data_IF_665152518059
#
_entry.id   IF_665152518059
#
_cell.length_a   1.000
_cell.length_b   1.000
_cell.length_c   1.000
_cell.angle_alpha   90.00
_cell.angle_beta   90.00
_cell.angle_gamma   90.00
#
_symmetry.space_group_name_H-M   'P 1'
#
loop_
_entity.id
_entity.type
_entity.pdbx_description
1 polymer ?
#
# COMPACT_ATOMS: atom_id res chain seq x y z
N UNK A 1 4.47 -15.07 -16.07
CA UNK A 1 2.98 -14.74 -15.67
C UNK A 1 2.22 -13.74 -16.13
N UNK A 2 0.68 -14.15 -16.01
CA UNK A 2 -0.26 -13.02 -16.55
C UNK A 2 -0.38 -12.14 -15.24
N UNK A 3 -0.21 -10.82 -15.22
CA UNK A 3 -0.53 -10.25 -14.34
C UNK A 3 -1.56 -8.83 -14.29
N UNK A 4 -2.54 -8.97 -13.72
CA UNK A 4 -3.38 -7.55 -13.96
C UNK A 4 -2.98 -6.51 -12.36
N UNK A 5 -2.18 -5.53 -12.62
CA UNK A 5 -2.23 -4.56 -12.01
C UNK A 5 -3.72 -3.52 -12.19
N UNK A 6 -4.36 -3.38 -10.75
CA UNK A 6 -5.93 -2.54 -11.02
C UNK A 6 -5.44 -1.27 -10.17
N UNK A 7 -4.92 -0.18 -11.07
CA UNK A 7 -5.13 0.96 -10.57
C UNK A 7 -3.17 1.20 -11.40
N UNK A 8 -2.80 2.66 -12.13
CA UNK A 8 -1.69 2.57 -12.30
C UNK A 8 -1.15 4.51 -11.72
N UNK A 9 -1.55 4.03 -10.33
CA UNK A 9 -0.80 5.19 -9.70
C UNK A 9 0.52 5.15 -9.60
N UNK A 10 1.10 5.73 -8.22
CA UNK A 10 2.45 5.52 -8.07
C UNK A 10 3.08 4.18 -7.64
N UNK A 11 1.99 3.29 -6.59
CA UNK A 11 2.57 2.31 -6.27
C UNK A 11 2.34 1.12 -7.85
N UNK A 12 1.24 1.29 -8.37
CA UNK A 12 0.59 0.50 -9.30
C UNK A 12 1.50 1.06 -10.38
N UNK A 13 1.67 1.97 -11.39
CA UNK A 13 2.47 2.18 -11.98
C UNK A 13 4.42 1.72 -11.95
N UNK A 14 4.79 1.58 -10.41
CA UNK A 14 6.39 1.57 -10.31
C UNK A 14 6.51 -0.38 -10.77
N UNK A 15 5.02 -0.79 -9.64
CA UNK A 15 5.17 -2.59 -9.95
C UNK A 15 5.19 -2.79 -11.12
N UNK A 16 3.51 -2.55 -12.12
CA UNK A 16 3.49 -2.77 -13.24
C UNK A 16 4.36 -2.48 -14.06
N UNK A 17 4.77 -1.24 -14.56
CA UNK A 17 6.37 -1.00 -15.31
C UNK A 17 7.53 -1.54 -15.33
N UNK A 18 8.14 -2.17 -13.40
CA UNK A 18 9.31 -3.20 -13.70
C UNK A 18 8.54 -4.60 -14.23
N UNK A 19 7.81 -5.28 -13.75
CA UNK A 19 7.31 -6.65 -14.28
C UNK A 19 6.81 -6.89 -15.60
N UNK A 20 6.42 -5.54 -16.21
CA UNK A 20 6.31 -5.64 -17.81
C UNK A 20 7.84 -5.49 -18.93
N UNK A 21 8.29 -4.50 -17.97
CA UNK A 21 10.00 -4.57 -18.38
C UNK A 21 10.72 -5.90 -18.44
N UNK A 22 10.45 -6.46 -16.89
CA UNK A 22 11.39 -8.02 -16.80
C UNK A 22 10.46 -9.34 -18.14
N UNK A 23 9.44 -8.68 -19.18
CA UNK A 23 9.06 -9.83 -19.60
C UNK A 23 7.30 -10.19 -18.89
N UNK A 24 7.10 -10.17 -18.12
CA UNK A 24 5.59 -10.50 -17.51
C UNK A 24 4.48 -9.72 -18.80
N UNK A 25 3.59 -10.75 -18.61
CA UNK A 25 2.12 -10.13 -19.75
C UNK A 25 1.75 -9.13 -18.19
N UNK A 26 1.21 -8.08 -18.26
CA UNK A 26 1.18 -7.05 -17.60
C UNK A 26 -0.23 -6.40 -17.99
N UNK A 27 -1.44 -6.35 -17.71
CA UNK A 27 -2.30 -5.82 -18.27
C UNK A 27 -2.44 -4.46 -16.80
N UNK A 28 -3.13 -3.77 -17.51
CA UNK A 28 -4.00 -2.44 -16.42
C UNK A 28 -5.02 -2.32 -16.17
N UNK A 29 -5.47 -2.45 -15.35
CA UNK A 29 -7.48 -2.23 -15.31
C UNK A 29 -7.38 -0.73 -14.78
N UNK A 30 -7.81 0.48 -16.01
CA UNK A 30 -7.42 1.63 -15.49
C UNK A 30 -8.52 2.78 -16.26
N UNK A 31 -8.98 3.72 -15.53
CA UNK A 31 -10.18 4.62 -16.10
C UNK A 31 -9.72 5.90 -16.51
N UNK A 32 -10.61 7.15 -17.13
CA UNK A 32 -10.18 8.04 -17.90
C UNK A 32 -8.77 8.57 -18.38
N UNK A 33 -8.76 9.72 -17.50
CA UNK A 33 -6.82 10.43 -17.81
C UNK A 33 -6.17 8.95 -18.00
N UNK A 34 -6.09 8.11 -17.12
CA UNK A 34 -5.00 7.33 -16.89
C UNK A 34 -5.29 6.30 -18.16
N UNK A 35 -6.30 5.75 -18.52
CA UNK A 35 -6.57 5.14 -19.88
C UNK A 35 -5.53 5.51 -20.60
N UNK A 36 -6.42 6.79 -20.99
CA UNK A 36 -6.15 7.73 -21.69
C UNK A 36 -4.96 8.22 -22.53
N UNK A 37 -3.85 8.40 -21.21
CA UNK A 37 -2.06 8.38 -21.10
C UNK A 37 -1.51 7.02 -21.63
N UNK A 38 -2.13 5.70 -20.76
CA UNK A 38 -1.54 5.14 -21.04
C UNK A 38 -1.52 4.15 -22.51
N UNK A 39 -2.34 4.63 -23.18
CA UNK A 39 -2.65 4.64 -24.58
C UNK A 39 -2.42 5.18 -25.70
N UNK A 40 -1.74 6.75 -25.25
CA UNK A 40 -1.22 7.28 -26.10
C UNK A 40 -0.09 7.33 -26.45
N UNK A 41 0.45 7.61 -24.90
CA UNK A 41 1.84 8.13 -24.73
C UNK A 41 2.73 6.87 -23.93
N UNK A 42 1.83 5.52 -23.32
CA UNK A 42 2.57 4.81 -22.45
C UNK A 42 2.98 5.02 -20.69
N UNK A 43 3.78 4.09 -20.45
CA UNK A 43 3.98 4.03 -19.16
C UNK A 43 5.48 4.14 -18.69
N UNK A 44 5.87 5.47 -18.59
CA UNK A 44 7.01 5.99 -17.67
C UNK A 44 7.84 5.91 -16.44
N UNK A 45 8.70 5.21 -16.24
CA UNK A 45 9.13 4.90 -14.45
C UNK A 45 10.84 5.60 -14.71
N UNK A 46 10.33 7.01 -13.93
CA UNK A 46 11.86 7.54 -13.44
C UNK A 46 11.88 7.60 -12.02
N UNK A 47 13.70 7.00 -11.92
CA UNK A 47 14.32 7.25 -10.68
C UNK A 47 14.68 9.03 -10.02
N UNK A 48 13.96 9.63 -9.06
CA UNK A 48 14.13 10.44 -8.71
C UNK A 48 14.95 10.26 -7.22
N UNK A 49 15.22 9.53 -6.65
CA UNK A 49 16.43 9.14 -5.59
C UNK A 49 17.16 10.21 -5.28
N UNK A 50 17.62 10.28 -6.69
CA UNK A 50 19.02 11.42 -6.09
C UNK A 50 19.10 12.65 -6.71
N UNK A 51 17.58 13.14 -6.47
CA UNK A 51 17.44 14.21 -7.24
C UNK A 51 16.47 15.04 -8.47
N UNK A 52 16.41 15.64 -8.78
CA UNK A 52 15.41 15.98 -10.47
C UNK A 52 17.21 16.49 -10.90
N UNK A 53 16.86 16.42 -12.91
CA UNK A 53 15.66 15.58 -12.99
C UNK A 53 16.34 14.21 -12.89
N UNK A 54 15.41 13.06 -12.44
CA UNK A 54 15.85 11.80 -12.26
C UNK A 54 16.24 11.12 -13.78
N UNK A 55 16.42 9.63 -14.21
CA UNK A 55 16.15 8.77 -15.48
C UNK A 55 15.33 7.62 -15.26
N UNK A 56 15.56 7.52 -16.72
CA UNK A 56 13.99 6.86 -16.79
C UNK A 56 14.86 5.31 -16.70
N UNK A 57 14.04 4.21 -15.75
CA UNK A 57 14.56 3.29 -15.14
C UNK A 57 13.30 2.18 -15.94
N UNK A 58 12.29 2.70 -16.73
CA UNK A 58 11.76 1.65 -17.23
C UNK A 58 10.36 2.33 -18.07
N UNK A 59 10.44 1.82 -19.52
CA UNK A 59 9.53 2.68 -20.25
C UNK A 59 8.80 1.60 -21.10
N UNK A 60 7.60 1.34 -21.04
CA UNK A 60 5.96 0.92 -21.55
C UNK A 60 5.67 1.48 -22.96
N UNK A 61 5.90 1.35 -23.87
CA UNK A 61 5.47 2.21 -25.20
C UNK A 61 3.82 1.82 -25.29
N UNK A 62 3.60 0.77 -25.43
CA UNK A 62 2.07 0.55 -25.58
C UNK A 62 1.71 -0.83 -24.63
N UNK A 63 1.46 0.15 -23.18
CA UNK A 63 0.98 -1.44 -22.40
C UNK A 63 -0.48 -1.67 -22.28
N UNK A 64 -0.96 -2.71 -21.88
CA UNK A 64 -2.37 -3.33 -22.36
C UNK A 64 -2.83 -2.78 -21.24
N UNK A 65 -3.97 -1.89 -21.66
CA UNK A 65 -4.50 -1.35 -20.31
C UNK A 65 -6.17 -1.29 -21.03
N UNK A 66 -7.13 -1.16 -20.22
CA UNK A 66 -8.23 -1.51 -20.13
C UNK A 66 -9.02 -0.51 -18.78
N UNK A 67 -10.78 -0.48 -19.18
CA UNK A 67 -11.34 -0.28 -18.07
C UNK A 67 -12.27 -1.38 -18.13
N UNK A 68 -11.91 -2.14 -19.16
CA UNK A 68 -13.05 -3.77 -18.68
C UNK A 68 -12.18 -4.63 -18.93
N UNK A 69 -12.17 -5.00 -17.47
CA UNK A 69 -11.41 -6.30 -17.16
C UNK A 69 -11.77 -7.93 -17.63
N UNK A 70 -12.96 -8.08 -18.43
CA UNK A 70 -13.29 -9.11 -19.67
C UNK A 70 -12.50 -9.07 -20.21
N UNK A 71 -11.97 -7.28 -21.40
CA UNK A 71 -11.09 -7.73 -21.94
C UNK A 71 -9.94 -7.74 -21.50
N UNK A 72 -9.37 -7.66 -20.74
CA UNK A 72 -8.33 -7.68 -19.92
C UNK A 72 -7.71 -9.46 -20.32
N UNK A 73 -9.23 -9.96 -19.91
CA UNK A 73 -8.91 -11.56 -19.86
C UNK A 73 -8.89 -12.34 -20.87
N UNK A 74 -9.53 -11.63 -21.42
CA UNK A 74 -9.53 -12.32 -23.31
C UNK A 74 -8.20 -11.98 -23.94
N UNK A 75 -7.68 -10.78 -23.92
CA UNK A 75 -5.95 -10.49 -24.05
C UNK A 75 -4.91 -11.25 -23.37
N UNK A 76 -4.95 -11.14 -22.58
CA UNK A 76 -4.05 -12.22 -21.54
C UNK A 76 -4.24 -14.03 -22.11
N UNK A 77 -5.43 -14.29 -22.45
CA UNK A 77 -5.74 -15.52 -23.33
C UNK A 77 -5.76 -16.71 -21.81
N UNK A 78 -6.71 -15.55 -20.60
CA UNK A 78 -7.05 -16.91 -19.45
C UNK A 78 -7.08 -15.62 -18.38
N UNK A 79 -7.67 -16.06 -16.88
CA UNK A 79 -7.42 -15.67 -15.84
C UNK A 79 -6.07 -15.35 -15.66
N UNK A 80 -5.82 -14.10 -14.78
CA UNK A 80 -4.82 -13.87 -14.25
C UNK A 80 -4.01 -14.61 -13.32
N UNK A 81 -2.95 -14.83 -13.40
CA UNK A 81 -2.04 -15.78 -11.97
C UNK A 81 -2.25 -14.78 -10.94
N UNK A 82 -1.98 -13.90 -11.20
CA UNK A 82 -1.60 -12.54 -9.88
C UNK A 82 -2.19 -11.36 -10.13
N UNK A 83 -3.10 -10.66 -9.42
CA UNK A 83 -3.92 -9.51 -9.50
C UNK A 83 -3.22 -8.87 -8.46
N UNK A 84 -2.61 -7.75 -9.15
CA UNK A 84 -1.75 -6.39 -7.38
C UNK A 84 -3.12 -5.75 -7.47
N UNK A 85 -3.68 -5.42 -6.72
CA UNK A 85 -4.68 -4.31 -6.27
C UNK A 85 -3.92 -2.86 -5.57
N UNK A 86 -3.86 -1.82 -6.47
CA UNK A 86 -2.94 -0.65 -6.00
C UNK A 86 -3.86 0.48 -6.55
N UNK A 87 -4.86 0.49 -5.97
CA UNK A 87 -6.07 1.51 -5.47
C UNK A 87 -6.05 2.15 -3.86
N UNK A 88 -6.61 2.82 -3.71
CA UNK A 88 -7.03 3.13 -2.45
C UNK A 88 -8.17 2.37 -2.32
N UNK A 89 -8.13 2.17 -0.38
CA UNK A 89 -9.26 1.74 0.14
C UNK A 89 -10.44 1.87 -0.03
N UNK A 90 -10.97 2.92 0.05
CA UNK A 90 -11.91 3.62 -1.02
C UNK A 90 -12.61 3.02 -2.30
N UNK A 91 -11.48 2.36 -3.21
CA UNK A 91 -12.22 1.62 -4.36
C UNK A 91 -12.29 0.43 -4.44
N UNK A 92 -12.01 -0.50 -2.94
CA UNK A 92 -12.14 -1.31 -3.27
C UNK A 92 -13.55 -2.02 -3.39
N UNK A 93 -14.28 -1.36 -2.52
CA UNK A 93 -15.80 -1.87 -2.50
C UNK A 93 -16.75 -1.75 -4.28
N UNK A 94 -16.28 -0.58 -4.57
CA UNK A 94 -16.98 -0.61 -6.25
C UNK A 94 -16.03 -1.88 -7.08
N UNK A 95 -14.98 -1.76 -6.61
CA UNK A 95 -14.18 -2.47 -7.59
C UNK A 95 -14.75 -3.90 -7.34
N UNK A 96 -15.48 -4.72 -6.31
CA UNK A 96 -15.43 -6.24 -6.62
C UNK A 96 -16.24 -6.75 -7.43
N UNK A 97 -17.17 -6.12 -8.71
CA UNK A 97 -17.45 -7.25 -9.79
C UNK A 97 -16.16 -7.37 -10.75
N UNK A 98 -15.39 -6.19 -10.59
CA UNK A 98 -13.89 -6.36 -11.66
C UNK A 98 -13.36 -7.27 -11.27
N UNK A 99 -13.07 -7.44 -10.00
CA UNK A 99 -11.94 -8.29 -9.12
C UNK A 99 -12.69 -9.78 -9.68
N UNK A 100 -14.04 -9.75 -9.17
CA UNK A 100 -14.47 -11.56 -9.52
C UNK A 100 -14.30 -11.87 -11.11
N UNK A 101 -14.37 -10.83 -12.06
CA UNK A 101 -14.05 -11.02 -13.06
C UNK A 101 -12.55 -11.54 -13.36
N UNK A 102 -11.43 -11.15 -13.04
CA UNK A 102 -10.14 -11.11 -12.78
C UNK A 102 -9.68 -12.58 -11.99
N UNK A 103 -11.02 -13.07 -11.18
CA UNK A 103 -10.01 -14.23 -10.42
C UNK A 103 -11.17 -15.18 -10.62
N UNK A 104 -9.77 -16.32 -11.11
CA UNK A 104 -10.21 -17.47 -11.38
C UNK A 104 -9.40 -18.33 -10.05
N UNK A 105 -9.58 -20.00 -10.34
CA UNK A 105 -9.40 -20.78 -9.46
C UNK A 105 -7.40 -20.70 -8.66
N UNK A 106 -6.93 -20.21 -9.81
CA UNK A 106 -5.76 -19.90 -9.25
C UNK A 106 -4.92 -18.96 -9.16
N UNK A 107 -6.03 -17.60 -9.40
CA UNK A 107 -5.77 -16.37 -8.86
C UNK A 107 -5.35 -15.93 -7.47
N UNK A 108 -4.18 -15.42 -7.68
CA UNK A 108 -3.76 -14.53 -6.22
C UNK A 108 -4.20 -12.84 -6.49
N UNK A 109 -4.88 -12.61 -5.15
CA UNK A 109 -5.10 -11.29 -5.22
C UNK A 109 -4.39 -10.62 -4.60
N UNK A 110 -3.34 -9.92 -4.46
CA UNK A 110 -2.58 -9.00 -3.33
C UNK A 110 -2.88 -7.48 -3.23
N UNK A 111 -3.07 -7.51 -1.60
CA UNK A 111 -3.16 -6.20 -1.04
C UNK A 111 -2.00 -5.13 -1.52
N UNK A 112 -1.62 -4.41 -1.40
CA UNK A 112 -1.23 -3.55 -1.42
C UNK A 112 -1.06 -1.82 -0.57
N UNK A 113 -2.47 -1.73 0.12
CA UNK A 113 -2.69 -0.63 0.52
C UNK A 113 -2.29 -0.49 1.78
N UNK A 114 -2.25 0.73 2.46
CA UNK A 114 -1.35 1.08 3.54
C UNK A 114 -2.96 1.01 4.52
N UNK A 115 -2.06 0.44 6.06
CA UNK A 115 -3.66 -0.30 6.98
C UNK A 115 -3.63 -1.86 7.20
N UNK A 116 -5.01 -2.09 7.86
CA UNK A 116 -5.21 -3.25 8.15
C UNK A 116 -6.53 -4.10 7.59
N UNK A 117 -7.63 -2.92 7.43
CA UNK A 117 -8.17 -3.57 6.67
C UNK A 117 -8.46 -4.52 4.97
N UNK A 118 -7.87 -3.25 3.95
CA UNK A 118 -7.68 -3.94 2.75
C UNK A 118 -7.86 -5.58 2.74
N UNK A 119 -6.72 -6.50 3.02
CA UNK A 119 -7.21 -7.80 3.07
C UNK A 119 -8.51 -8.79 3.43
N UNK A 120 -8.83 -8.21 4.51
CA UNK A 120 -10.46 -8.75 4.57
C UNK A 120 -11.54 -8.16 3.66
N UNK A 121 -11.16 -6.92 3.44
CA UNK A 121 -12.39 -6.15 2.62
C UNK A 121 -12.27 -7.20 0.70
N UNK A 122 -11.19 -7.24 0.65
CA UNK A 122 -10.63 -8.38 -0.93
C UNK A 122 -11.68 -9.62 -0.31
N UNK A 123 -10.97 -10.08 0.67
CA UNK A 123 -11.66 -11.47 0.89
C UNK A 123 -13.29 -11.41 0.55
N UNK A 124 -13.87 -10.57 1.51
CA UNK A 124 -15.56 -9.84 1.06
C UNK A 124 -15.68 -10.69 -0.76
N UNK A 125 -14.88 -9.56 -1.20
CA UNK A 125 -15.03 -9.50 -2.80
C UNK A 125 -15.04 -11.01 -3.45
N UNK A 126 -13.44 -11.62 -3.03
CA UNK A 126 -13.57 -12.91 -3.86
C UNK A 126 -13.17 -14.20 -3.43
N UNK A 127 -12.93 -14.37 -2.04
CA UNK A 127 -13.10 -15.35 -1.07
C UNK A 127 -11.30 -14.82 -0.37
N UNK A 128 -11.62 -15.83 0.38
CA UNK A 128 -10.25 -15.39 1.23
C UNK A 128 -9.14 -16.47 0.94
N UNK A 129 -9.39 -17.29 0.17
CA UNK A 129 -8.53 -17.73 -0.42
C UNK A 129 -7.61 -17.52 -1.48
N UNK A 130 -8.43 -16.89 -2.32
CA UNK A 130 -7.75 -16.07 -3.54
C UNK A 130 -6.92 -15.33 -2.92
N UNK A 131 -6.71 -14.04 -1.22
CA UNK A 131 -6.22 -12.95 -1.20
C UNK A 131 -4.66 -13.14 -0.69
N UNK A 132 -3.85 -12.99 -1.00
CA UNK A 132 -2.93 -12.69 -0.17
C UNK A 132 -2.16 -11.37 0.17
N UNK A 133 -2.04 -11.18 1.44
CA UNK A 133 -2.16 -9.92 1.69
C UNK A 133 -0.74 -9.58 2.23
N UNK A 134 -0.33 -8.02 1.51
CA UNK A 134 0.83 -7.77 1.34
C UNK A 134 0.95 -6.50 1.38
N UNK A 135 2.34 -6.42 1.98
CA UNK A 135 3.10 -5.21 2.37
C UNK A 135 3.95 -4.28 1.26
N UNK A 136 3.59 -3.78 0.91
CA UNK A 136 4.24 -2.57 0.00
C UNK A 136 4.80 -1.32 0.84
N UNK A 137 6.20 -1.42 0.38
CA UNK A 137 7.25 0.11 1.15
C UNK A 137 7.55 0.32 -0.48
N UNK A 138 7.38 1.47 -0.98
CA UNK A 138 7.78 2.36 -1.86
C UNK A 138 6.90 3.53 -1.77
N UNK A 139 8.28 4.34 -2.23
CA UNK A 139 8.25 6.27 -1.67
C UNK A 139 8.03 6.59 -3.60
N UNK A 140 7.16 6.74 -4.07
CA UNK A 140 6.75 6.75 -5.49
C UNK A 140 5.51 7.72 -5.60
N UNK A 141 5.35 9.00 -6.59
CA UNK A 141 4.12 9.59 -6.97
C UNK A 141 3.88 9.89 -8.54
N UNK A 142 2.66 10.24 -8.86
CA UNK A 142 2.12 10.22 -10.39
C UNK A 142 2.99 11.54 -10.27
N UNK A 143 4.01 11.90 -11.62
CA UNK A 143 3.94 12.81 -11.88
C UNK A 143 2.79 13.60 -12.73
N UNK A 144 2.42 13.30 -13.66
CA UNK A 144 1.36 13.16 -14.91
C UNK A 144 0.42 11.66 -14.92
N UNK A 145 -0.25 11.54 -15.59
CA UNK A 145 -0.82 10.52 -16.34
C UNK A 145 0.06 9.20 -16.92
N UNK A 146 0.25 8.27 -16.68
CA UNK A 146 1.34 7.43 -17.11
C UNK A 146 3.00 8.10 -17.14
N UNK A 147 2.76 8.81 -15.94
CA UNK A 147 4.15 9.19 -15.60
C UNK A 147 4.52 8.86 -14.22
N UNK A 148 5.25 7.73 -13.24
CA UNK A 148 5.61 7.60 -12.20
C UNK A 148 7.09 7.65 -11.89
N UNK A 149 7.07 8.68 -10.58
CA UNK A 149 8.45 8.62 -10.23
C UNK A 149 8.82 8.28 -8.71
N UNK A 150 9.76 7.42 -8.47
CA UNK A 150 10.24 7.19 -7.40
C UNK A 150 11.51 7.76 -6.98
N UNK A 151 10.66 8.41 -5.33
CA UNK A 151 11.32 9.62 -4.53
C UNK A 151 12.27 9.17 -3.80
N UNK A 152 12.43 7.97 -3.55
CA UNK A 152 13.03 7.18 -2.43
C UNK A 152 13.04 5.89 -2.06
N UNK A 153 14.17 4.93 -1.61
CA UNK A 153 14.62 3.82 -1.23
C UNK A 153 14.40 2.46 -2.87
N UNK A 154 14.57 1.66 -2.75
CA UNK A 154 14.42 0.79 -3.72
C UNK A 154 13.44 -0.06 -3.69
N UNK A 155 12.33 0.51 -2.98
CA UNK A 155 11.00 -0.31 -2.71
C UNK A 155 10.77 -2.02 -2.36
N UNK A 156 10.05 -2.62 -1.99
CA UNK A 156 10.05 -3.51 -1.88
C UNK A 156 8.15 -3.73 -1.32
N UNK A 157 8.34 -5.42 -1.63
CA UNK A 157 6.61 -6.04 -2.00
C UNK A 157 7.03 -7.34 -0.82
N UNK A 158 6.51 -6.95 0.57
CA UNK A 158 5.89 -8.40 1.05
C UNK A 158 5.28 -9.00 0.89
N UNK A 159 4.55 -10.59 0.53
CA UNK A 159 3.15 -10.79 0.25
C UNK A 159 3.23 -12.08 1.19
N UNK A 160 2.31 -12.80 1.64
CA UNK A 160 1.93 -14.32 1.57
C UNK A 160 0.76 -14.76 2.20
N UNK A 161 0.26 -16.07 2.23
CA UNK A 161 -0.69 -16.61 2.78
C UNK A 161 -0.92 -16.34 4.26
N UNK A 162 -2.27 -16.31 4.26
CA UNK A 162 -3.08 -15.77 5.74
C UNK A 162 -2.42 -16.57 7.06
N UNK A 163 -2.25 -17.27 6.70
CA UNK A 163 -1.36 -18.69 8.01
C UNK A 163 -0.21 -18.59 7.93
N UNK A 164 0.74 -18.05 6.98
CA UNK A 164 2.52 -17.87 6.83
C UNK A 164 2.78 -19.18 6.06
N UNK A 165 1.50 -19.51 5.31
CA UNK A 165 2.42 -20.86 4.60
C UNK A 165 3.22 -20.68 3.31
N UNK A 166 4.23 -20.83 2.90
CA UNK A 166 4.92 -20.86 1.28
C UNK A 166 4.40 -21.72 0.20
N UNK A 167 3.24 -21.07 -0.27
CA UNK A 167 2.86 -21.93 -1.41
C UNK A 167 2.92 -22.06 -2.68
N UNK A 168 2.57 -22.58 -3.42
CA UNK A 168 3.71 -22.43 -5.36
C UNK A 168 3.23 -21.09 -5.60
N UNK A 169 1.76 -20.34 -5.48
CA UNK A 169 1.72 -19.49 -5.46
C UNK A 169 2.11 -18.03 -5.42
N UNK A 170 2.53 -18.30 -4.13
CA UNK A 170 3.49 -17.17 -3.20
C UNK A 170 4.68 -17.24 -3.38
N UNK A 171 5.15 -18.50 -3.93
CA UNK A 171 6.23 -18.08 -4.14
C UNK A 171 6.95 -18.27 -5.78
N UNK A 172 5.99 -18.32 -6.77
CA UNK A 172 6.07 -17.63 -8.10
C UNK A 172 5.84 -16.44 -8.33
N UNK A 173 4.71 -15.55 -7.39
CA UNK A 173 4.93 -14.13 -7.53
C UNK A 173 5.94 -13.64 -6.24
N UNK A 174 6.47 -14.29 -5.82
CA UNK A 174 8.12 -13.48 -5.54
C UNK A 174 8.82 -13.61 -6.31
N UNK A 175 9.57 -14.82 -7.32
CA UNK A 175 9.92 -14.80 -8.44
C UNK A 175 9.82 -13.71 -9.40
N UNK A 176 8.51 -13.61 -9.21
CA UNK A 176 7.93 -12.62 -10.50
C UNK A 176 8.53 -11.40 -10.28
N UNK A 177 8.44 -11.45 -9.04
CA UNK A 177 8.58 -9.94 -8.36
C UNK A 177 10.37 -9.60 -8.63
N UNK A 178 10.99 -10.52 -7.94
CA UNK A 178 12.61 -10.74 -7.71
C UNK A 178 13.09 -10.45 -9.32
N UNK A 179 12.57 -11.39 -10.32
CA UNK A 179 13.07 -10.71 -11.65
C UNK A 179 12.74 -9.41 -12.13
N UNK A 180 11.65 -9.32 -11.76
CA UNK A 180 11.59 -7.66 -12.01
C UNK A 180 12.53 -6.57 -11.37
N UNK A 181 13.67 -7.08 -10.29
CA UNK A 181 14.48 -6.40 -9.75
C UNK A 181 13.66 -5.58 -8.64
N UNK A 182 12.39 -6.01 -7.98
CA UNK A 182 11.73 -5.64 -6.87
C UNK A 182 11.98 -6.41 -5.66
N UNK A 183 12.51 -6.14 -4.77
CA UNK A 183 12.95 -6.67 -3.21
C UNK A 183 11.29 -7.15 -2.95
N UNK A 184 11.19 -8.68 -3.17
CA UNK A 184 9.81 -9.71 -2.30
C UNK A 184 10.38 -10.73 -1.48
N UNK A 185 9.50 -10.86 -0.68
CA UNK A 185 9.52 -11.90 0.07
C UNK A 185 8.21 -12.62 0.82
N UNK A 186 8.62 -13.57 1.28
CA UNK A 186 7.46 -14.70 2.10
C UNK A 186 7.66 -14.46 3.26
N UNK A 187 7.54 -13.41 4.23
CA UNK A 187 7.11 -13.54 5.72
C UNK A 187 6.95 -14.44 6.96
N UNK A 188 7.51 -15.19 7.16
CA UNK A 188 7.01 -16.14 8.32
C UNK A 188 5.46 -15.94 8.96
N UNK A 189 5.42 -14.63 8.65
CA UNK A 189 3.73 -13.57 9.26
C UNK A 189 3.46 -12.45 8.51
N UNK A 190 3.05 -12.71 7.77
CA UNK A 190 2.48 -11.32 7.06
C UNK A 190 1.60 -10.25 7.31
N UNK A 191 0.60 -10.77 9.01
CA UNK A 191 0.17 -9.58 9.55
C UNK A 191 1.25 -9.46 10.59
N UNK A 192 2.27 -9.61 11.43
CA UNK A 192 3.36 -9.17 11.76
C UNK A 192 3.92 -8.25 11.13
N UNK A 193 4.73 -8.28 9.60
CA UNK A 193 5.25 -7.73 9.03
C UNK A 193 4.17 -6.43 8.43
N UNK A 194 2.56 -6.33 7.94
CA UNK A 194 1.17 -5.46 8.44
C UNK A 194 1.11 -4.93 9.24
N UNK A 195 1.79 -5.51 10.46
CA UNK A 195 1.15 -4.24 11.65
C UNK A 195 2.80 -3.60 12.33
N UNK A 196 3.95 -3.91 11.74
CA UNK A 196 5.01 -3.45 11.78
C UNK A 196 5.16 -1.91 11.01
N UNK A 197 4.29 -1.96 9.91
CA UNK A 197 4.45 -1.24 8.71
C UNK A 197 3.55 0.07 9.42
N UNK A 198 2.08 -0.73 9.75
CA UNK A 198 1.30 0.51 10.11
C UNK A 198 1.38 1.00 11.56
N UNK A 199 2.16 0.60 12.28
CA UNK A 199 3.02 0.88 13.74
C UNK A 199 3.60 2.36 13.43
N UNK A 200 4.41 2.25 11.76
CA UNK A 200 5.07 3.59 12.02
C UNK A 200 4.22 4.56 11.08
N UNK A 201 3.94 4.12 9.76
CA UNK A 201 3.12 4.59 8.85
C UNK A 201 2.12 4.95 8.90
N UNK A 202 1.05 4.74 9.83
CA UNK A 202 -0.10 5.17 9.90
C UNK A 202 0.44 6.13 11.35
N UNK A 203 1.04 6.09 12.21
CA UNK A 203 1.27 6.96 13.36
C UNK A 203 1.82 8.42 12.75
N UNK A 204 2.80 7.96 12.14
CA UNK A 204 2.93 8.97 11.25
C UNK A 204 2.43 10.11 10.58
N UNK A 205 1.30 9.46 9.72
CA UNK A 205 0.52 9.96 8.69
C UNK A 205 -0.61 10.87 10.01
N UNK A 206 -0.77 10.50 11.24
CA UNK A 206 -2.23 10.35 12.22
C UNK A 206 -1.51 12.10 12.71
N UNK A 207 -0.27 11.63 13.28
CA UNK A 207 0.03 12.68 14.25
C UNK A 207 0.97 13.79 13.18
N UNK A 208 1.14 13.59 12.15
CA UNK A 208 1.64 14.33 11.23
C UNK A 208 0.63 15.31 11.26
N UNK A 209 -0.20 14.97 10.20
CA UNK A 209 -1.73 15.75 9.81
C UNK A 209 -2.61 16.45 11.02
N UNK A 210 -2.20 16.04 12.18
CA UNK A 210 -3.34 16.26 13.39
C UNK A 210 -2.34 17.83 13.82
N UNK A 211 -0.97 17.50 13.93
CA UNK A 211 -0.05 18.89 14.28
C UNK A 211 0.55 19.68 12.97
N UNK A 212 -0.11 19.18 11.97
CA UNK A 212 0.33 20.03 10.71
C UNK A 212 2.02 20.01 10.52
N UNK A 213 2.65 18.44 10.92
CA UNK A 213 4.29 18.94 10.84
C UNK A 213 4.74 17.55 10.37
N UNK A 214 6.22 17.47 9.98
CA UNK A 214 6.43 16.87 9.28
C UNK A 214 7.67 15.42 10.42
N UNK A 215 8.04 14.37 10.34
CA UNK A 215 8.62 13.32 10.83
C UNK A 215 9.46 14.21 11.90
N UNK A 216 10.66 14.98 11.35
CA UNK A 216 11.17 15.92 11.98
C UNK A 216 10.96 16.12 13.60
N UNK A 217 9.82 16.98 13.67
CA UNK A 217 8.97 17.41 14.72
C UNK A 217 8.40 16.07 15.72
N UNK A 218 8.06 15.15 14.72
CA UNK A 218 7.65 13.80 15.45
C UNK A 218 8.39 13.29 16.55
N UNK A 219 9.64 13.31 15.55
CA UNK A 219 10.68 12.64 16.32
C UNK A 219 11.97 13.51 17.28
N UNK A 220 10.90 14.79 18.12
CA UNK A 220 11.96 15.23 18.81
C UNK A 220 11.30 16.35 19.34
N UNK A 221 10.01 17.33 19.02
CA UNK A 221 9.27 18.01 19.89
C UNK A 221 8.03 17.04 20.52
N UNK A 222 7.28 16.11 19.40
CA UNK A 222 6.30 15.33 19.78
C UNK A 222 7.14 13.91 19.65
N UNK A 223 8.16 13.24 20.14
CA UNK A 223 8.31 12.11 20.43
C UNK A 223 7.88 11.61 21.11
N UNK A 224 7.20 12.06 22.85
CA UNK A 224 6.46 11.11 23.83
C UNK A 224 5.27 10.77 23.11
N UNK A 225 4.49 11.78 22.55
CA UNK A 225 3.07 11.42 21.89
C UNK A 225 3.41 10.33 20.74
N UNK A 226 4.11 10.35 19.81
CA UNK A 226 4.72 9.64 18.52
C UNK A 226 4.96 8.47 19.80
N UNK A 227 5.90 8.10 20.45
CA UNK A 227 5.99 6.34 21.08
C UNK A 227 4.63 6.52 21.75
N UNK A 228 4.08 6.95 22.64
CA UNK A 228 2.41 6.55 23.05
C UNK A 228 1.80 5.85 21.97
N UNK A 229 1.75 6.38 20.52
CA UNK A 229 0.30 6.46 19.58
C UNK A 229 1.28 4.61 19.34
N UNK A 230 2.51 4.57 18.46
CA UNK A 230 3.62 3.34 18.54
C UNK A 230 3.20 2.56 19.34
N UNK A 231 2.60 2.87 20.97
CA UNK A 231 2.78 1.49 21.95
C UNK A 231 1.40 1.17 21.88
N UNK A 232 0.62 1.99 21.69
CA UNK A 232 -0.49 1.94 21.65
C UNK A 232 -1.16 0.75 20.44
N UNK A 233 -0.62 1.05 18.98
CA UNK A 233 -0.91 0.05 17.93
C UNK A 233 0.09 -1.52 18.28
N UNK A 234 1.04 -1.43 19.26
CA UNK A 234 2.09 -2.29 19.31
C UNK A 234 1.38 -3.86 19.85
N UNK A 235 0.16 -2.75 21.29
CA UNK A 235 -0.74 -3.50 21.76
C UNK A 235 -1.96 -3.79 21.39
N UNK A 236 -2.09 -2.96 20.54
CA UNK A 236 -3.45 -4.01 19.46
C UNK A 236 -3.11 -4.85 19.02
N UNK A 237 -1.83 -4.63 18.26
CA UNK A 237 -1.47 -6.48 17.61
C UNK A 237 -1.32 -7.49 18.19
N UNK A 238 -0.97 -6.72 19.74
CA UNK A 238 -0.24 -7.87 20.58
C UNK A 238 -1.72 -8.92 21.15
N UNK A 239 -2.92 -8.03 21.10
CA UNK A 239 -3.84 -8.57 21.75
C UNK A 239 -5.07 -9.12 20.52
N UNK A 240 -4.65 -8.92 19.43
CA UNK A 240 -4.88 -9.71 18.60
C UNK A 240 -4.25 -11.03 17.81
N UNK A 241 -3.11 -11.30 18.82
CA UNK A 241 -1.93 -12.52 18.63
C UNK A 241 -0.89 -11.94 17.54
N UNK A 242 -0.98 -11.03 17.06
CA UNK A 242 0.08 -11.41 15.89
C UNK A 242 1.57 -10.43 17.30
N UNK A 243 2.55 -10.87 17.35
CA UNK A 243 3.54 -10.36 17.87
C UNK A 243 4.93 -9.96 16.62
N UNK A 244 4.64 -8.82 17.05
CA UNK A 244 6.17 -7.64 16.19
C UNK A 244 7.05 -8.00 16.47
N UNK A 245 7.71 -8.12 17.49
CA UNK A 245 9.50 -8.81 17.99
C UNK A 245 10.11 -9.37 16.76
N UNK A 246 11.20 -9.53 16.45
CA UNK A 246 12.17 -9.78 15.81
C UNK A 246 13.42 -10.32 16.51
N UNK A 247 14.20 -11.39 15.96
CA UNK A 247 15.51 -11.25 16.51
C UNK A 247 16.36 -10.36 16.50
N UNK A 248 16.18 -9.68 15.02
CA UNK A 248 16.68 -8.59 15.00
C UNK A 248 16.29 -7.05 15.77
N UNK A 249 15.43 -7.09 16.01
CA UNK A 249 14.19 -5.92 16.34
C UNK A 249 13.23 -6.39 17.58
N UNK A 250 14.20 -6.58 18.73
CA UNK A 250 12.99 -7.56 20.09
C UNK A 250 12.21 -6.42 20.71
N UNK A 251 12.23 -5.00 20.23
CA UNK A 251 11.34 -4.07 20.79
C UNK A 251 11.02 -3.25 19.76
N UNK A 252 9.68 -3.59 19.18
CA UNK A 252 8.96 -3.23 18.18
C UNK A 252 8.37 -1.77 18.45
N UNK A 253 8.51 -1.04 19.30
CA UNK A 253 8.62 0.39 19.93
C UNK A 253 9.89 0.98 19.45
N UNK A 254 11.19 0.44 19.98
CA UNK A 254 12.11 1.76 20.07
C UNK A 254 12.18 0.79 17.95
N UNK A 255 11.97 -0.12 17.36
CA UNK A 255 12.25 -0.24 16.12
C UNK A 255 11.18 0.82 15.37
N UNK A 256 10.04 1.23 15.93
CA UNK A 256 9.25 2.31 15.18
C UNK A 256 9.77 3.63 14.93
N UNK A 257 10.47 3.95 16.42
CA UNK A 257 10.93 5.31 16.96
C UNK A 257 12.65 5.12 16.11
N UNK A 258 12.99 3.99 15.56
CA UNK A 258 14.91 4.18 14.87
C UNK A 258 14.69 4.47 13.68
N UNK A 259 12.80 3.70 13.32
CA UNK A 259 12.78 3.85 11.56
C UNK A 259 12.18 5.50 11.32
N UNK A 260 11.85 6.11 12.24
CA UNK A 260 11.64 7.57 12.25
C UNK A 260 13.06 8.19 12.38
N UNK A 261 13.84 7.58 13.34
CA UNK A 261 14.99 8.51 13.49
C UNK A 261 15.93 8.54 12.11
N UNK A 262 15.82 7.37 11.29
CA UNK A 262 16.31 7.16 9.76
C UNK A 262 15.40 7.83 8.68
N UNK A 263 14.27 8.56 9.44
CA UNK A 263 13.69 9.57 7.59
C UNK A 263 14.08 10.68 8.17
N UNK A 264 14.31 11.61 6.66
CA UNK A 264 14.40 12.72 6.30
C UNK A 264 13.58 13.77 7.24
N UNK A 265 14.16 14.96 7.65
CA UNK A 265 13.39 15.61 8.86
C UNK A 265 12.42 16.17 7.70
N UNK A 266 12.30 16.69 6.64
CA UNK A 266 10.95 16.68 6.06
C UNK A 266 9.86 15.73 5.58
N UNK A 267 9.99 14.56 6.06
CA UNK A 267 9.36 13.00 5.38
C UNK A 267 7.99 13.62 5.76
N UNK A 268 6.73 13.33 5.10
CA UNK A 268 5.32 13.12 5.30
C UNK A 268 4.76 11.56 4.92
N UNK A 269 3.93 11.41 5.00
CA UNK A 269 3.09 10.27 4.23
C UNK A 269 1.93 10.94 3.19
N UNK A 270 1.69 10.08 2.44
CA UNK A 270 0.97 10.18 1.44
C UNK A 270 -0.84 10.63 2.40
N UNK A 271 -1.17 10.02 3.16
CA UNK A 271 -3.09 10.12 4.06
C UNK A 271 -2.33 11.96 4.68
N UNK A 272 -1.01 12.40 5.39
CA UNK A 272 -1.00 13.58 5.63
C UNK A 272 -0.93 14.54 4.42
N UNK A 273 -0.24 14.51 3.47
CA UNK A 273 -0.62 15.70 2.26
C UNK A 273 -1.77 15.29 1.56
N UNK A 274 -2.70 14.27 1.32
CA UNK A 274 -3.23 14.44 0.98
C UNK A 274 -4.43 15.93 2.36
N UNK A 275 -4.65 14.97 3.43
CA UNK A 275 -5.32 15.89 4.63
C UNK A 275 -5.05 17.78 4.18
N UNK A 276 -3.50 17.93 4.28
CA UNK A 276 -2.89 18.82 4.44
C UNK A 276 -3.47 19.93 2.94
N UNK A 277 -3.79 19.21 1.95
CA UNK A 277 -4.41 20.41 0.62
C UNK A 277 -5.94 19.96 0.88
N UNK A 278 -6.65 19.58 1.44
CA UNK A 278 -8.05 19.32 1.86
C UNK A 278 -8.58 18.08 0.59
N UNK A 279 -7.61 17.21 0.58
CA UNK A 279 -8.27 16.14 -0.57
C UNK A 279 -9.08 14.78 0.16
N UNK A 280 -9.64 14.04 0.09
CA UNK A 280 -9.93 12.95 0.19
C UNK A 280 -9.07 11.69 0.47
N UNK A 281 -8.62 11.50 1.75
CA UNK A 281 -7.80 10.90 2.33
C UNK A 281 -7.88 9.44 2.62
N UNK A 282 -7.15 8.82 2.97
CA UNK A 282 -7.50 7.16 3.67
C UNK A 282 -7.24 7.10 5.57
N UNK A 283 -8.23 8.35 5.75
CA UNK A 283 -7.97 8.36 7.29
C UNK A 283 -8.84 7.31 8.15
N UNK A 284 -10.02 7.22 7.45
CA UNK A 284 -10.84 6.04 8.30
C UNK A 284 -10.11 4.61 8.39
N UNK A 285 -10.03 4.41 6.81
CA UNK A 285 -9.21 3.26 6.70
C UNK A 285 -8.05 2.71 7.24
N UNK A 286 -7.41 3.68 7.79
CA UNK A 286 -5.72 3.40 8.23
C UNK A 286 -6.22 3.71 9.69
N UNK A 287 -6.18 5.16 10.27
CA UNK A 287 -6.36 5.70 11.66
C UNK A 287 -7.39 4.82 12.40
N UNK A 288 -8.87 4.98 11.73
CA UNK A 288 -10.51 4.57 11.80
C UNK A 288 -10.19 3.29 12.32
N UNK A 289 -8.96 2.33 11.00
CA UNK A 289 -9.59 0.93 11.59
C UNK A 289 -8.85 0.62 12.59
N UNK A 290 -7.31 1.50 13.19
CA UNK A 290 -7.06 0.71 14.08
C UNK A 290 -7.55 1.18 15.66
N UNK A 291 -8.39 2.00 15.66
CA UNK A 291 -8.95 2.70 16.68
C UNK A 291 -10.19 1.56 17.15
N UNK A 292 -10.80 1.34 16.03
CA UNK A 292 -11.92 0.32 16.16
C UNK A 292 -11.03 -1.25 16.18
N UNK A 293 -9.94 -1.61 15.64
CA UNK A 293 -9.47 -2.42 16.36
C UNK A 293 -8.81 -2.79 18.04
N UNK A 294 -8.34 -1.60 17.98
CA UNK A 294 -8.11 -1.58 20.00
C UNK A 294 -9.87 -1.57 20.35
N UNK A 295 -10.76 -0.93 19.95
CA UNK A 295 -11.78 -1.48 20.59
C UNK A 295 -12.57 -2.66 20.61
N UNK A 296 -12.35 -2.96 19.60
CA UNK A 296 -12.64 -5.19 19.67
C UNK A 296 -11.91 -5.45 20.19
N UNK A 297 -10.79 -5.44 21.14
CA UNK A 297 -9.92 -6.00 21.87
C UNK A 297 -9.77 -5.46 22.92
N UNK A 298 -10.49 -4.51 23.38
CA UNK A 298 -10.55 -3.59 25.00
C UNK A 298 -8.92 -2.72 24.96
N UNK A 299 -8.32 -2.88 24.42
CA UNK A 299 -7.16 -2.02 24.36
C UNK A 299 -7.25 -0.64 23.94
N UNK A 300 -7.26 0.20 25.13
CA UNK A 300 -7.45 1.64 24.82
C UNK A 300 -5.87 2.57 24.02
N UNK A 301 -6.72 3.26 22.78
CA UNK A 301 -6.18 4.08 21.58
C UNK A 301 -6.28 5.48 21.82
N UNK A 302 -5.83 6.44 23.21
CA UNK A 302 -6.44 7.27 23.38
C UNK A 302 -5.58 8.65 22.58
N UNK A 303 -4.42 8.07 21.91
CA UNK A 303 -3.69 9.15 21.07
C UNK A 303 -4.40 9.23 19.88
N UNK A 304 -4.27 7.92 19.36
CA UNK A 304 -5.36 7.65 17.98
C UNK A 304 -6.56 7.91 18.29
N UNK A 305 -7.36 8.32 19.16
CA UNK A 305 -8.66 8.39 19.19
C UNK A 305 -9.10 9.63 18.99
N UNK A 306 -7.42 10.31 19.84
CA UNK A 306 -7.77 11.99 19.86
C UNK A 306 -7.31 12.43 18.23
N UNK A 307 -6.35 11.84 17.92
CA UNK A 307 -5.89 12.04 16.75
C UNK A 307 -7.02 12.16 14.79
N UNK A 308 -7.36 10.88 15.63
CA UNK A 308 -8.60 10.63 14.65
C UNK A 308 -9.65 11.71 14.77
N UNK A 309 -10.17 12.02 15.73
CA UNK A 309 -10.97 13.30 16.51
C UNK A 309 -10.45 14.46 15.53
N UNK A 310 -9.78 14.51 15.66
CA UNK A 310 -9.04 15.95 15.27
C UNK A 310 -9.34 16.09 13.97
N UNK A 311 -9.26 14.86 13.53
CA UNK A 311 -9.05 14.82 11.65
C UNK A 311 -10.37 14.48 11.15
N UNK A 312 -11.43 13.69 11.88
CA UNK A 312 -12.43 13.58 10.83
C UNK A 312 -13.42 14.37 10.80
N UNK A 313 -13.43 15.93 11.09
CA UNK A 313 -14.16 17.20 10.28
C UNK A 313 -13.34 17.30 9.01
N UNK A 314 -12.25 17.41 8.94
CA UNK A 314 -11.56 17.59 8.06
C UNK A 314 -11.88 17.16 6.61
N UNK A 315 -11.77 15.71 7.35
CA UNK A 315 -11.85 14.82 6.28
C UNK A 315 -13.35 14.77 5.67
N UNK A 316 -14.26 15.09 6.68
CA UNK A 316 -15.55 15.01 6.32
C UNK A 316 -16.02 16.28 5.05
N UNK A 317 -15.45 17.19 5.15
CA UNK A 317 -15.67 18.24 4.96
C UNK A 317 -14.74 18.10 3.67
N UNK A 318 -13.51 17.50 3.11
CA UNK A 318 -12.55 17.17 2.04
C UNK A 318 -13.92 16.31 1.21
N UNK A 319 -14.13 15.34 1.62
CA UNK A 319 -14.91 14.14 1.13
C UNK A 319 -16.57 15.10 0.14
N UNK A 320 -17.18 15.82 1.05
CA UNK A 320 -18.42 16.59 0.83
C UNK A 320 -18.32 17.47 -0.88
N UNK A 321 -16.84 17.72 -0.23
CA UNK A 321 -16.54 18.93 -1.81
C UNK A 321 -16.00 18.19 -2.65
N UNK A 322 -15.81 16.92 -2.83
CA UNK A 322 -15.16 16.10 -3.80
C UNK A 322 -16.47 14.87 -5.39
#
# INVERSE_FOLDING_TARGET
MRIVVIGAGGIGGWLGARLAASGQQVGFLVHDRTLAALRSSGLTLCDCSRGEPGFVTARIEMPLASEDPQALTETLEGQPDLVLVTTKVDALAPLAPALRVLTGPGTGVVSTQNGISAPGLLADAVGREHVLPGVARVYSAVASPGEVRTIGGAGSLALGEWDGAATARSRAAVQALEAAGIRAWIPGSIWAELWRKVSFVVVQGALGAAANAPIGVLRSDLRDAFTRAVSEVVAVAAALGHDLATDAAPDPVAEALRMADAQPAGATTSMQRDIAVGLPSELDAQLGALCRAGDEVGVPTPVLDLAHSVLAPREAVARAGA
#
